data_IF_830428982714
#
_entry.id   IF_830428982714
#
_cell.length_a   1.000
_cell.length_b   1.000
_cell.length_c   1.000
_cell.angle_alpha   90.00
_cell.angle_beta   90.00
_cell.angle_gamma   90.00
#
_symmetry.space_group_name_H-M   'P 1'
#
loop_
_entity.id
_entity.type
_entity.pdbx_description
1 polymer ?
#
# COMPACT_ATOMS: atom_id res chain seq x y z
N UNK A 1 -0.68 32.60 -6.93
CA UNK A 1 -0.42 32.34 -5.09
C UNK A 1 0.20 30.78 -5.14
N UNK A 2 1.27 31.08 -4.30
CA UNK A 2 2.01 29.84 -4.53
C UNK A 2 1.44 28.49 -3.62
N UNK A 3 0.79 27.70 -3.95
CA UNK A 3 0.39 26.30 -3.54
C UNK A 3 0.65 26.10 -2.19
N UNK A 4 0.37 26.34 -0.95
CA UNK A 4 1.04 25.74 0.29
C UNK A 4 0.92 24.25 0.20
N UNK A 5 -0.37 23.81 -0.41
CA UNK A 5 -0.72 22.39 -0.05
C UNK A 5 -1.39 22.13 -1.20
N UNK A 6 -1.06 21.06 -1.52
CA UNK A 6 -1.69 20.11 -2.78
C UNK A 6 -1.73 18.50 -2.54
N UNK A 7 -3.00 18.29 -2.54
CA UNK A 7 -3.77 16.78 -1.82
C UNK A 7 -4.49 16.06 -3.19
N UNK A 8 -3.98 14.53 -2.87
CA UNK A 8 -5.28 14.19 -3.78
C UNK A 8 -5.88 13.03 -2.87
N UNK A 9 -7.37 12.63 -2.54
CA UNK A 9 -7.63 12.06 -2.02
C UNK A 9 -8.75 11.07 -2.94
N UNK A 10 -8.66 10.06 -2.46
CA UNK A 10 -9.45 8.37 -3.04
C UNK A 10 -10.38 8.12 -2.00
N UNK A 11 -11.48 7.67 -2.50
CA UNK A 11 -13.02 7.41 -1.73
C UNK A 11 -13.26 6.03 -2.44
N UNK A 12 -13.28 5.10 -1.74
CA UNK A 12 -13.58 3.67 -2.34
C UNK A 12 -14.81 3.11 -1.97
N UNK A 13 -15.87 2.62 -2.54
CA UNK A 13 -16.69 1.93 -2.15
C UNK A 13 -16.53 0.30 -2.93
N UNK A 14 -16.40 -0.27 -2.19
CA UNK A 14 -16.65 -1.83 -3.24
C UNK A 14 -17.08 -3.07 -1.92
N UNK A 15 -17.95 -3.26 -2.39
CA UNK A 15 -18.85 -4.69 -2.43
C UNK A 15 -17.88 -6.08 -2.19
N UNK A 16 -17.36 -6.77 -1.00
CA UNK A 16 -16.61 -8.00 -1.17
C UNK A 16 -17.91 -8.76 -0.86
N UNK A 17 -17.97 -10.03 -1.17
CA UNK A 17 -18.52 -11.35 -1.61
C UNK A 17 -17.99 -12.29 0.38
N UNK A 18 -18.68 -12.99 0.80
CA UNK A 18 -18.17 -14.09 1.62
C UNK A 18 -16.88 -14.49 1.50
N UNK A 19 -16.10 -14.00 2.55
CA UNK A 19 -14.78 -14.08 2.34
C UNK A 19 -13.79 -13.92 3.48
N UNK A 20 -12.64 -13.71 3.34
CA UNK A 20 -11.58 -13.77 4.76
C UNK A 20 -10.59 -12.75 4.19
N UNK A 21 -10.71 -11.53 3.87
CA UNK A 21 -9.73 -11.26 3.00
C UNK A 21 -8.47 -10.57 3.89
N UNK A 22 -8.72 -10.31 5.36
CA UNK A 22 -7.91 -10.15 5.98
C UNK A 22 -7.94 -10.46 7.58
N UNK A 23 -6.85 -11.62 8.15
CA UNK A 23 -7.46 -12.33 9.24
C UNK A 23 -6.13 -11.49 10.34
N UNK A 24 -6.88 -12.11 11.73
CA UNK A 24 -6.25 -11.49 12.75
C UNK A 24 -5.28 -12.92 13.36
N UNK A 25 -4.87 -12.93 14.20
CA UNK A 25 -3.81 -14.30 14.71
C UNK A 25 -4.31 -15.59 15.32
N UNK A 26 -5.76 -15.69 15.22
CA UNK A 26 -6.76 -16.95 15.29
C UNK A 26 -7.14 -17.26 14.09
N UNK A 27 -6.89 -16.48 12.91
CA UNK A 27 -7.40 -16.54 11.71
C UNK A 27 -8.76 -15.97 11.46
N UNK A 28 -9.14 -15.29 12.00
CA UNK A 28 -10.93 -14.91 11.99
C UNK A 28 -10.72 -13.96 11.41
N UNK A 29 -11.96 -13.16 10.49
CA UNK A 29 -11.69 -11.48 9.68
C UNK A 29 -11.30 -10.91 10.84
N UNK A 30 -10.74 -9.76 10.39
CA UNK A 30 -10.21 -9.12 11.34
C UNK A 30 -11.29 -7.72 11.14
N UNK A 31 -12.07 -7.23 12.57
CA UNK A 31 -13.38 -6.55 12.92
C UNK A 31 -12.71 -5.14 13.76
N UNK A 32 -13.61 -3.86 13.45
CA UNK A 32 -13.32 -3.16 14.44
C UNK A 32 -15.02 -2.55 14.63
N UNK A 33 -14.60 -1.72 16.02
CA UNK A 33 -15.92 -1.34 16.38
C UNK A 33 -15.64 0.29 16.28
N UNK A 34 -17.23 0.46 15.48
CA UNK A 34 -17.15 1.75 14.84
C UNK A 34 -18.57 2.65 15.15
N UNK A 35 -18.81 3.60 15.38
CA UNK A 35 -20.09 3.84 15.92
C UNK A 35 -20.75 2.84 16.56
N UNK A 36 -20.38 2.30 17.53
CA UNK A 36 -20.78 1.64 18.32
C UNK A 36 -21.45 -0.01 17.55
N UNK A 37 -21.02 -0.38 16.46
CA UNK A 37 -21.02 -1.67 16.06
C UNK A 37 -20.27 -2.15 15.46
N UNK A 38 -20.24 -3.53 15.48
CA UNK A 38 -18.93 -4.54 15.01
C UNK A 38 -18.96 -3.80 12.81
N UNK A 39 -17.74 -4.27 12.35
CA UNK A 39 -16.93 -3.78 11.27
C UNK A 39 -16.28 -4.32 11.16
N UNK A 40 -16.60 -5.03 9.61
CA UNK A 40 -15.41 -5.49 8.89
C UNK A 40 -14.33 -4.56 8.47
N UNK A 41 -12.72 -5.14 8.53
CA UNK A 41 -11.76 -4.05 8.61
C UNK A 41 -11.06 -4.67 8.06
N UNK A 42 -10.53 -4.36 7.14
CA UNK A 42 -8.95 -4.98 5.97
C UNK A 42 -8.08 -3.74 7.12
N UNK A 43 -6.96 -4.46 7.24
CA UNK A 43 -5.86 -3.51 7.30
C UNK A 43 -5.13 -2.46 6.34
N UNK A 44 -4.67 -0.96 6.87
CA UNK A 44 -4.16 -0.46 5.55
C UNK A 44 -2.58 -1.06 5.44
N UNK A 45 -1.97 -2.19 6.07
CA UNK A 45 -0.89 -2.55 6.23
C UNK A 45 -1.39 -3.71 4.85
N UNK A 46 -2.03 -4.30 4.96
CA UNK A 46 -2.88 -5.44 3.68
C UNK A 46 -3.19 -4.34 2.26
N UNK A 47 -3.53 -3.44 2.34
CA UNK A 47 -3.98 -2.40 1.02
C UNK A 47 -2.53 -2.28 0.61
N UNK A 48 -1.47 -1.72 1.40
CA UNK A 48 -0.28 -1.36 0.95
C UNK A 48 0.60 -2.57 0.45
N UNK A 49 0.84 -3.38 1.18
CA UNK A 49 0.91 -4.69 0.55
C UNK A 49 0.51 -5.17 -0.57
N UNK A 50 -0.89 -5.40 -0.86
CA UNK A 50 -1.19 -5.37 -2.42
C UNK A 50 -0.96 -4.58 -3.39
N UNK A 51 -1.14 -3.33 -3.13
CA UNK A 51 -0.19 -2.48 -3.54
C UNK A 51 1.35 -2.27 -4.14
N UNK A 52 1.92 -2.53 -3.37
CA UNK A 52 3.27 -2.95 -3.86
C UNK A 52 3.42 -3.62 -4.59
N UNK A 53 2.47 -5.22 -4.75
CA UNK A 53 3.07 -6.30 -5.24
C UNK A 53 1.93 -5.93 -6.76
N UNK A 54 1.27 -4.93 -6.87
CA UNK A 54 0.72 -4.57 -8.04
C UNK A 54 1.69 -3.84 -8.71
N UNK A 55 2.21 -3.22 -8.29
CA UNK A 55 3.62 -2.28 -8.54
C UNK A 55 4.13 -3.43 -8.89
N UNK A 56 4.93 -4.27 -8.48
CA UNK A 56 6.12 -5.36 -9.28
C UNK A 56 5.63 -6.25 -10.27
N UNK A 57 4.34 -6.26 -9.98
CA UNK A 57 3.65 -8.06 -11.15
C UNK A 57 3.06 -7.11 -12.48
N UNK A 58 2.33 -6.11 -12.21
CA UNK A 58 1.11 -5.57 -13.49
C UNK A 58 2.31 -4.27 -14.08
N UNK A 59 2.97 -3.17 -13.29
CA UNK A 59 2.64 -1.82 -13.49
C UNK A 59 5.04 -1.98 -13.79
N UNK A 60 5.21 -3.40 -13.62
CA UNK A 60 6.83 -3.20 -13.86
C UNK A 60 7.02 -2.56 -15.14
N UNK A 61 8.08 -1.51 -15.24
CA UNK A 61 8.43 -0.72 -15.84
C UNK A 61 7.89 0.76 -15.88
N UNK A 62 6.46 1.03 -15.53
CA UNK A 62 6.45 2.44 -15.24
C UNK A 62 7.01 2.80 -13.41
N UNK A 63 7.10 2.01 -12.99
CA UNK A 63 7.37 2.36 -11.01
C UNK A 63 8.10 1.02 -11.00
N UNK A 64 9.44 2.07 -10.33
CA UNK A 64 10.86 1.22 -9.57
C UNK A 64 10.38 1.68 -8.26
N UNK A 65 10.11 0.08 -7.91
CA UNK A 65 10.25 0.08 -5.89
C UNK A 65 11.01 -0.86 -5.35
N UNK A 66 11.39 -0.62 -4.41
CA UNK A 66 12.44 -0.96 -3.32
C UNK A 66 11.70 -2.97 -2.93
N UNK A 67 13.75 -3.08 -2.39
CA UNK A 67 13.02 -4.76 -2.20
C UNK A 67 12.98 -4.80 -0.28
N UNK A 68 11.96 -5.03 0.14
CA UNK A 68 11.87 -4.94 1.60
C UNK A 68 12.62 -6.36 2.10
N UNK A 69 13.87 -6.54 2.75
CA UNK A 69 14.71 -7.31 3.09
C UNK A 69 15.77 -7.47 4.18
N UNK A 70 15.55 -8.63 4.81
CA UNK A 70 17.15 -8.51 6.10
C UNK A 70 18.24 -9.41 5.52
N UNK A 71 18.47 -9.23 4.20
CA UNK A 71 19.05 -9.79 3.18
C UNK A 71 19.71 -8.57 2.38
N UNK A 72 19.84 -7.77 2.44
CA UNK A 72 20.57 -6.18 2.35
C UNK A 72 22.13 -6.41 1.53
N UNK A 73 22.68 -7.44 1.99
CA UNK A 73 23.98 -7.46 1.37
C UNK A 73 23.91 -8.37 0.58
N UNK A 74 23.30 -8.98 0.06
CA UNK A 74 23.20 -10.07 -1.25
C UNK A 74 22.84 -9.24 -2.12
N UNK A 75 21.80 -7.90 -1.87
CA UNK A 75 21.53 -7.08 -3.04
C UNK A 75 22.83 -6.12 -3.28
N UNK A 76 23.23 -5.45 -2.23
CA UNK A 76 24.33 -5.00 -2.54
C UNK A 76 25.45 -5.84 -3.41
N UNK A 77 26.07 -7.14 -2.75
CA UNK A 77 26.85 -7.98 -3.54
C UNK A 77 26.58 -8.46 -4.70
N UNK A 78 25.69 -8.49 -5.42
CA UNK A 78 25.25 -8.75 -6.57
C UNK A 78 25.52 -7.34 -7.56
N UNK A 79 25.32 -6.56 -7.02
CA UNK A 79 25.74 -5.44 -8.18
C UNK A 79 27.18 -5.02 -7.89
N UNK A 80 28.39 -5.44 -6.52
CA UNK A 80 29.76 -5.40 -6.38
C UNK A 80 30.32 -6.56 -7.42
N UNK A 81 29.87 -7.65 -7.82
CA UNK A 81 30.20 -8.87 -8.74
C UNK A 81 29.95 -8.46 -10.29
N UNK A 82 28.77 -7.54 -10.41
CA UNK A 82 29.03 -6.74 -11.61
C UNK A 82 30.35 -6.18 -12.14
N UNK A 83 30.45 -5.04 -10.91
CA UNK A 83 31.72 -4.20 -10.87
C UNK A 83 33.25 -4.67 -10.92
N UNK A 84 32.98 -5.76 -9.47
CA UNK A 84 34.23 -6.75 -9.87
C UNK A 84 34.26 -8.05 -10.31
N UNK A 85 34.18 -8.08 -11.54
CA UNK A 85 34.04 -9.76 -12.13
C UNK A 85 35.07 -10.43 -11.42
N UNK A 86 35.02 -11.61 -11.14
CA UNK A 86 36.25 -12.46 -10.97
C UNK A 86 36.47 -12.49 -9.09
N UNK A 87 35.49 -11.72 -8.40
CA UNK A 87 35.76 -11.72 -7.09
C UNK A 87 35.15 -12.68 -6.20
N UNK A 88 35.65 -13.29 -5.68
CA UNK A 88 35.04 -14.31 -4.57
C UNK A 88 33.68 -13.90 -3.69
N UNK A 89 32.92 -14.42 -3.62
CA UNK A 89 31.26 -14.17 -3.15
C UNK A 89 31.52 -13.46 -1.88
N UNK A 90 32.16 -14.53 -1.01
CA UNK A 90 32.20 -14.53 0.15
C UNK A 90 33.06 -12.92 0.75
N UNK A 91 34.24 -12.38 -0.03
CA UNK A 91 34.49 -11.21 -0.15
C UNK A 91 33.88 -10.39 -0.53
N UNK A 92 32.96 -10.45 -1.36
CA UNK A 92 31.42 -9.09 -2.06
C UNK A 92 30.73 -9.03 -0.91
N UNK A 93 30.56 -9.91 -0.59
CA UNK A 93 29.34 -9.86 0.89
C UNK A 93 29.81 -9.10 2.06
N UNK A 94 31.16 -9.36 2.32
CA UNK A 94 32.07 -8.80 3.83
C UNK A 94 31.97 -7.28 2.84
N UNK A 95 32.27 -6.44 2.04
CA UNK A 95 32.55 -5.65 1.51
C UNK A 95 31.47 -5.07 1.62
N UNK A 96 29.95 -5.76 0.98
CA UNK A 96 28.53 -5.32 1.34
C UNK A 96 28.17 -4.72 2.33
N UNK A 97 28.40 -6.21 3.22
CA UNK A 97 28.30 -5.61 4.81
C UNK A 97 29.13 -4.35 5.71
N UNK A 98 30.36 -4.10 4.94
CA UNK A 98 31.04 -2.99 5.16
C UNK A 98 30.54 -1.57 4.86
N UNK A 99 29.81 -1.84 4.02
CA UNK A 99 29.28 -0.41 3.30
C UNK A 99 28.00 0.11 3.70
N UNK A 100 27.21 -1.01 4.11
CA UNK A 100 26.07 -1.23 4.63
C UNK A 100 25.92 -0.78 6.49
N UNK A 101 26.89 -1.18 6.78
CA UNK A 101 27.86 -0.50 8.23
C UNK A 101 27.78 0.79 8.46
N UNK A 102 28.86 1.36 6.85
CA UNK A 102 29.07 2.86 7.02
C UNK A 102 28.04 3.50 7.28
N UNK A 103 26.74 3.20 6.01
CA UNK A 103 25.58 4.09 5.88
C UNK A 103 24.77 4.00 7.22
N UNK A 104 25.56 3.12 8.36
CA UNK A 104 24.28 3.23 9.89
C UNK A 104 23.28 1.54 10.16
N UNK A 105 23.59 0.79 9.32
CA UNK A 105 22.86 -0.31 9.19
C UNK A 105 23.47 -0.88 9.86
N UNK A 106 22.33 -2.05 10.94
CA UNK A 106 22.84 -2.35 12.16
C UNK A 106 23.07 -3.96 11.62
N UNK A 107 23.28 -5.25 12.48
CA UNK A 107 23.76 -6.34 11.78
C UNK A 107 23.18 -7.07 12.92
N UNK A 108 22.26 -8.35 13.23
CA UNK A 108 21.94 -9.48 14.14
C UNK A 108 23.20 -10.13 14.42
N UNK A 109 24.04 -10.11 15.84
CA UNK A 109 25.15 -11.43 15.97
C UNK A 109 24.21 -12.78 15.44
N UNK A 110 24.49 -13.51 14.36
CA UNK A 110 24.69 -14.81 14.39
C UNK A 110 24.58 -15.43 15.59
N UNK A 111 23.35 -16.50 16.34
CA UNK A 111 23.86 -17.32 16.89
C UNK A 111 24.06 -18.50 16.67
N UNK A 112 25.64 -19.08 16.47
CA UNK A 112 26.05 -20.01 16.09
C UNK A 112 24.75 -21.39 16.56
N UNK A 113 23.73 -21.79 15.31
CA UNK A 113 23.65 -23.10 15.53
C UNK A 113 23.31 -23.86 14.06
N UNK A 114 23.24 -23.17 13.11
CA UNK A 114 23.28 -23.86 11.58
C UNK A 114 24.04 -23.21 11.24
N UNK A 115 25.65 -24.03 10.79
CA UNK A 115 26.32 -23.91 9.62
C UNK A 115 26.53 -22.78 8.57
N UNK A 116 25.80 -22.08 8.28
CA UNK A 116 25.53 -20.83 7.50
C UNK A 116 25.82 -19.48 8.23
N UNK A 117 26.34 -18.88 8.23
CA UNK A 117 26.12 -17.56 8.48
C UNK A 117 25.51 -16.76 7.73
N UNK A 118 24.18 -16.70 7.52
CA UNK A 118 23.84 -15.59 6.64
C UNK A 118 23.94 -13.97 8.27
N UNK A 119 24.40 -13.45 7.50
CA UNK A 119 24.63 -11.96 8.70
C UNK A 119 23.32 -10.85 7.91
N UNK A 120 22.09 -11.33 8.83
CA UNK A 120 20.99 -10.79 8.17
C UNK A 120 20.93 -9.12 8.93
N UNK A 121 20.40 -8.29 7.95
CA UNK A 121 20.21 -6.84 8.98
C UNK A 121 19.40 -7.20 10.32
N UNK A 122 19.42 -6.36 11.53
CA UNK A 122 19.11 -6.91 12.71
C UNK A 122 17.32 -6.31 12.22
N UNK A 123 17.03 -5.49 11.75
CA UNK A 123 15.50 -5.52 10.66
C UNK A 123 15.01 -4.78 8.98
N UNK A 124 14.12 -5.12 8.49
CA UNK A 124 13.80 -5.38 7.31
C UNK A 124 14.23 -4.09 6.98
N UNK A 125 15.22 -3.92 5.97
CA UNK A 125 15.07 -2.64 5.40
C UNK A 125 14.59 -2.77 4.35
N UNK A 126 14.06 -1.33 3.78
CA UNK A 126 13.50 -1.21 2.21
C UNK A 126 14.72 -0.38 1.46
N UNK A 127 14.96 -1.14 0.34
CA UNK A 127 16.18 -0.47 -0.71
C UNK A 127 15.71 -0.45 -1.99
N UNK A 128 16.26 0.23 -2.73
CA UNK A 128 16.23 0.14 -4.26
C UNK A 128 17.24 -0.09 -5.01
N UNK A 129 16.96 -0.39 -6.09
CA UNK A 129 18.57 -1.02 -6.91
C UNK A 129 19.27 0.48 -7.25
N UNK A 130 18.93 0.87 -7.35
CA UNK A 130 19.97 2.75 -7.61
C UNK A 130 20.55 2.83 -6.42
N UNK A 131 20.06 2.72 -5.11
CA UNK A 131 20.81 2.73 -3.79
C UNK A 131 21.91 1.46 -3.94
N UNK A 132 21.53 0.81 -4.21
CA UNK A 132 22.48 -0.65 -3.88
C UNK A 132 23.63 -0.86 -5.04
N UNK A 133 23.46 -0.24 -6.30
CA UNK A 133 24.35 -0.07 -7.08
C UNK A 133 25.25 1.22 -6.31
N UNK A 134 24.77 2.47 -5.67
CA UNK A 134 25.28 3.26 -5.35
C UNK A 134 26.68 2.79 -3.91
N UNK A 135 26.20 2.26 -3.46
CA UNK A 135 26.39 1.61 -2.27
C UNK A 135 27.95 0.78 -2.98
N UNK A 136 27.42 -0.34 -3.87
CA UNK A 136 28.63 -0.96 -4.29
C UNK A 136 29.45 -0.46 -5.19
N UNK A 137 29.52 0.68 -5.80
CA UNK A 137 30.85 1.70 -6.27
C UNK A 137 31.40 2.32 -5.21
N UNK A 138 30.66 3.07 -4.59
CA UNK A 138 31.98 3.46 -2.85
C UNK A 138 32.54 2.18 -2.40
N UNK A 139 31.86 1.37 -2.41
CA UNK A 139 32.33 -0.07 -2.21
C UNK A 139 33.69 -0.34 -2.49
N UNK A 140 33.42 -0.14 -3.91
CA UNK A 140 34.17 -0.83 -4.94
C UNK A 140 35.56 0.12 -5.31
N UNK A 141 35.40 1.07 -5.07
CA UNK A 141 36.27 2.56 -4.94
C UNK A 141 36.98 2.52 -3.63
N UNK A 142 36.90 1.54 -2.80
CA UNK A 142 36.94 2.17 -1.17
C UNK A 142 37.09 2.90 -0.66
N UNK A 143 35.80 3.57 -0.90
CA UNK A 143 35.65 5.39 -0.53
C UNK A 143 36.26 5.35 1.24
N UNK A 144 36.42 5.76 2.08
CA UNK A 144 36.69 6.31 3.21
C UNK A 144 35.65 7.14 4.20
N UNK A 145 34.68 7.71 3.23
CA UNK A 145 33.81 9.12 3.92
C UNK A 145 32.39 8.07 4.27
N UNK A 146 32.12 7.94 5.45
CA UNK A 146 31.08 7.48 5.65
C UNK A 146 29.79 7.86 5.75
N UNK A 147 30.06 9.73 5.60
CA UNK A 147 28.64 10.42 4.77
C UNK A 147 28.35 10.00 3.72
N UNK A 148 29.19 9.84 2.42
CA UNK A 148 29.04 9.43 1.53
C UNK A 148 28.01 7.75 1.22
N UNK A 149 28.40 6.87 2.33
CA UNK A 149 27.40 6.24 1.85
C UNK A 149 25.96 5.94 2.75
N UNK A 150 25.96 7.06 3.72
CA UNK A 150 24.58 7.63 3.78
C UNK A 150 23.74 7.90 2.69
N UNK A 151 24.71 8.66 2.33
CA UNK A 151 24.06 9.86 0.90
C UNK A 151 23.09 8.80 -0.54
N UNK A 152 24.10 7.87 -0.55
CA UNK A 152 24.11 7.05 -1.32
C UNK A 152 22.76 6.01 -0.93
N UNK A 153 22.47 5.44 0.55
CA UNK A 153 21.39 5.13 0.96
C UNK A 153 20.01 5.99 1.03
N UNK A 154 20.35 7.66 0.97
CA UNK A 154 19.16 8.58 0.88
C UNK A 154 18.76 8.41 -0.12
N UNK A 155 19.76 9.34 -1.34
CA UNK A 155 19.25 9.37 -2.70
C UNK A 155 18.54 8.30 -3.92
N UNK A 156 17.88 8.71 -4.30
CA UNK A 156 17.56 7.87 -5.40
C UNK A 156 16.27 7.18 -4.91
N UNK A 157 15.48 7.60 -3.86
CA UNK A 157 14.75 6.46 -3.25
C UNK A 157 13.39 5.94 -4.25
N UNK A 158 13.02 4.54 -4.13
CA UNK A 158 11.68 4.44 -5.01
C UNK A 158 10.63 5.23 -4.78
N UNK A 159 10.04 4.89 -5.72
CA UNK A 159 8.24 5.18 -5.84
C UNK A 159 7.72 4.86 -4.54
N UNK A 160 7.84 3.47 -4.14
CA UNK A 160 7.08 2.60 -2.79
C UNK A 160 7.38 3.57 -1.66
N UNK A 161 9.25 4.15 -1.58
CA UNK A 161 9.46 4.13 -0.22
C UNK A 161 9.06 5.70 -0.13
N UNK A 162 8.87 6.96 -1.21
CA UNK A 162 8.88 8.06 -0.96
C UNK A 162 6.72 8.30 -0.91
N UNK A 163 5.98 7.05 -1.28
CA UNK A 163 4.86 7.07 -0.85
C UNK A 163 4.65 6.50 0.14
N UNK A 164 5.01 5.11 0.99
CA UNK A 164 4.63 4.75 1.99
C UNK A 164 5.95 4.94 3.26
N UNK A 165 6.42 5.52 2.73
CA UNK A 165 8.07 6.04 3.97
C UNK A 165 8.94 4.98 4.17
N UNK A 166 9.96 4.95 4.97
CA UNK A 166 11.04 3.98 5.36
C UNK A 166 11.74 4.17 6.64
N UNK A 167 11.41 3.60 7.42
CA UNK A 167 11.83 3.53 8.78
C UNK A 167 13.06 2.86 9.12
N UNK A 168 14.08 3.44 9.25
CA UNK A 168 15.40 2.93 10.08
C UNK A 168 15.72 3.04 11.30
N UNK A 169 15.15 2.43 12.82
CA UNK A 169 14.81 2.66 13.92
C UNK A 169 16.27 3.18 14.67
N UNK A 170 17.46 2.73 14.06
CA UNK A 170 18.61 3.07 14.59
C UNK A 170 19.94 4.10 13.24
N UNK A 171 19.19 4.52 12.46
CA UNK A 171 19.78 5.63 11.75
C UNK A 171 18.76 6.54 11.04
N UNK A 172 17.57 7.24 12.17
CA UNK A 172 16.88 8.33 11.99
C UNK A 172 16.96 9.26 10.63
N UNK A 173 18.32 9.10 10.33
CA UNK A 173 18.32 10.08 9.13
C UNK A 173 18.44 9.69 7.70
N UNK A 174 18.19 8.12 7.84
CA UNK A 174 17.81 7.59 6.61
C UNK A 174 16.59 7.20 6.16
N UNK A 175 15.57 7.71 7.35
CA UNK A 175 14.17 7.67 7.41
C UNK A 175 13.48 8.65 6.22
N UNK A 176 12.55 7.96 5.17
CA UNK A 176 11.19 9.13 4.73
C UNK A 176 9.92 9.35 5.14
N UNK A 177 9.54 10.33 5.17
CA UNK A 177 8.02 10.53 5.63
C UNK A 177 7.20 9.98 4.81
N UNK A 178 6.43 9.47 5.13
CA UNK A 178 5.20 8.83 4.16
C UNK A 178 4.29 10.43 3.44
N UNK A 179 4.67 10.25 1.69
CA UNK A 179 3.81 10.99 1.18
C UNK A 179 2.17 11.15 1.15
N UNK A 180 2.09 9.25 1.08
CA UNK A 180 0.84 8.89 1.56
C UNK A 180 0.04 8.14 2.12
N UNK A 181 -0.81 8.49 2.86
CA UNK A 181 -1.88 8.08 4.04
C UNK A 181 -2.83 6.76 3.47
N UNK A 182 -2.65 5.68 4.10
CA UNK A 182 -3.67 4.74 3.21
C UNK A 182 -4.01 4.22 4.97
N UNK A 183 -5.99 4.53 5.52
CA UNK A 183 -6.63 4.06 6.30
C UNK A 183 -6.71 2.64 6.22
N UNK A 184 -6.77 2.29 7.41
CA UNK A 184 -7.88 0.97 7.65
C UNK A 184 -9.53 1.14 6.83
N UNK A 185 -9.57 0.07 5.69
CA UNK A 185 -10.62 0.14 5.43
C UNK A 185 -12.10 -0.44 6.20
N UNK A 186 -13.26 -0.01 6.71
CA UNK A 186 -14.28 -0.13 7.03
C UNK A 186 -15.80 -0.69 6.68
N UNK A 187 -16.16 -1.79 7.13
CA UNK A 187 -17.80 -1.82 6.51
C UNK A 187 -18.48 -0.39 6.41
N UNK A 188 -19.30 -0.25 5.59
CA UNK A 188 -20.36 0.68 5.86
C UNK A 188 -21.63 0.81 6.53
N UNK A 189 -21.54 -0.54 7.00
CA UNK A 189 -22.83 -1.29 7.96
C UNK A 189 -22.52 -2.20 8.92
N UNK A 190 -23.12 -3.00 9.86
CA UNK A 190 -22.43 -4.02 10.42
C UNK A 190 -22.37 -5.25 10.58
N UNK A 191 -21.91 -5.79 10.79
CA UNK A 191 -21.27 -7.35 9.81
C UNK A 191 -21.13 -8.51 11.47
N UNK A 192 -21.29 -9.68 11.13
CA UNK A 192 -21.54 -10.81 11.03
C UNK A 192 -20.69 -11.57 11.00
N UNK A 193 -19.22 -12.89 11.64
CA UNK A 193 -18.43 -13.48 11.05
C UNK A 193 -19.80 -14.50 10.67
N UNK A 194 -19.65 -15.59 9.98
CA UNK A 194 -20.44 -16.62 9.65
C UNK A 194 -19.23 -17.75 9.72
N UNK A 195 -19.55 -19.12 9.63
CA UNK A 195 -18.40 -20.12 9.97
C UNK A 195 -18.74 -21.55 8.55
N UNK A 196 -17.75 -21.56 8.44
CA UNK A 196 -18.00 -22.63 7.31
C UNK A 196 -17.00 -24.16 8.07
N UNK A 197 -17.95 -24.83 8.19
CA UNK A 197 -17.17 -26.43 8.46
C UNK A 197 -16.71 -27.30 7.36
N UNK A 198 -15.38 -27.45 7.59
CA UNK A 198 -14.82 -28.60 6.34
C UNK A 198 -14.42 -29.39 6.84
N UNK A 199 -14.56 -30.73 5.72
CA UNK A 199 -13.61 -32.19 6.10
C UNK A 199 -12.98 -32.42 4.93
N UNK A 200 -11.64 -32.69 5.19
CA UNK A 200 -10.83 -33.79 4.03
C UNK A 200 -10.95 -35.12 3.92
N UNK A 201 -11.73 -35.83 3.05
CA UNK A 201 -11.87 -36.82 2.34
C UNK A 201 -10.48 -37.86 2.44
N UNK A 202 -10.24 -38.72 2.80
CA UNK A 202 -8.90 -39.76 2.20
C UNK A 202 -9.94 -40.44 1.21
N UNK A 203 -9.13 -40.26 -0.04
CA UNK A 203 -9.17 -41.02 -1.13
C UNK A 203 -8.92 -42.39 -1.39
N UNK A 204 -8.01 -42.98 -0.10
CA UNK A 204 -7.47 -44.20 -0.12
C UNK A 204 -8.07 -45.03 1.01
N UNK A 205 -9.05 -44.48 2.32
CA UNK A 205 -9.64 -44.86 2.85
C UNK A 205 -10.26 -46.07 2.90
N UNK A 206 -10.82 -46.91 3.73
CA UNK A 206 -11.45 -48.14 3.60
C UNK A 206 -12.82 -47.72 3.48
N UNK A 207 -14.13 -47.95 2.89
CA UNK A 207 -15.29 -47.52 2.41
C UNK A 207 -16.17 -47.88 3.44
N UNK A 208 -15.61 -48.15 4.99
CA UNK A 208 -16.18 -48.13 6.63
C UNK A 208 -15.63 -46.99 7.17
N UNK A 209 -14.97 -46.29 6.25
CA UNK A 209 -14.08 -44.82 7.71
C UNK A 209 -13.41 -43.70 6.91
N UNK A 210 -14.42 -43.58 6.11
CA UNK A 210 -14.73 -42.15 5.18
C UNK A 210 -14.48 -41.28 6.52
N UNK A 211 -14.45 -41.52 7.37
CA UNK A 211 -14.21 -39.98 8.21
C UNK A 211 -13.14 -39.45 7.92
N UNK A 212 -13.47 -38.07 7.95
CA UNK A 212 -12.44 -36.97 7.63
C UNK A 212 -11.05 -37.09 7.99
N UNK A 213 -10.15 -37.21 7.69
CA UNK A 213 -8.91 -37.12 8.32
C UNK A 213 -8.70 -36.05 8.99
N UNK A 214 -9.17 -34.73 8.57
CA UNK A 214 -8.90 -33.43 8.70
C UNK A 214 -10.06 -32.93 9.26
N UNK A 215 -10.31 -32.18 10.22
CA UNK A 215 -11.90 -31.28 10.66
C UNK A 215 -11.20 -30.24 10.86
N UNK A 216 -12.09 -28.92 10.06
CA UNK A 216 -11.19 -27.44 10.63
C UNK A 216 -13.01 -26.80 10.67
N UNK A 217 -12.69 -25.19 10.68
CA UNK A 217 -13.88 -23.93 10.88
C UNK A 217 -13.08 -23.12 10.43
N UNK A 218 -13.76 -22.50 9.32
CA UNK A 218 -13.45 -21.17 8.75
C UNK A 218 -14.57 -20.41 8.85
N UNK A 219 -13.82 -19.14 9.41
CA UNK A 219 -14.42 -17.82 9.37
C UNK A 219 -14.50 -16.92 8.58
N UNK A 220 -15.74 -16.19 7.79
CA UNK A 220 -16.07 -15.44 6.73
C UNK A 220 -16.42 -14.50 7.38
N UNK A 221 -16.73 -13.42 6.22
CA UNK A 221 -17.92 -12.19 6.11
C UNK A 221 -18.16 -12.00 4.82
N UNK A 222 -18.98 -11.04 4.66
CA UNK A 222 -19.34 -10.08 3.79
C UNK A 222 -19.27 -8.32 4.07
N UNK A 223 -19.15 -7.67 3.10
CA UNK A 223 -19.16 -6.51 3.47
C UNK A 223 -18.89 -5.43 2.29
N UNK A 224 -19.66 -4.64 2.45
CA UNK A 224 -19.43 -3.24 1.13
C UNK A 224 -18.60 -1.89 2.02
N UNK A 225 -17.39 -2.14 1.90
CA UNK A 225 -16.33 -1.29 2.09
C UNK A 225 -16.08 -0.11 2.11
N UNK A 226 -15.69 0.94 2.63
CA UNK A 226 -15.34 2.06 2.30
C UNK A 226 -13.59 2.21 2.76
N UNK A 227 -12.60 2.57 1.62
CA UNK A 227 -11.42 2.85 1.82
C UNK A 227 -11.30 4.04 1.42
N UNK A 228 -10.13 4.33 2.11
CA UNK A 228 -9.73 6.35 2.23
C UNK A 228 -8.40 5.81 2.21
N UNK A 229 -7.83 6.73 1.33
CA UNK A 229 -6.36 6.95 1.05
C UNK A 229 -5.69 8.74 0.45
N UNK A 230 -4.96 9.18 0.76
CA UNK A 230 -4.54 10.71 0.56
C UNK A 230 -2.90 10.63 0.06
N UNK A 231 -2.82 11.65 -0.76
CA UNK A 231 -1.70 11.51 -1.44
C UNK A 231 -1.10 13.51 -1.06
N UNK A 232 -0.23 13.70 -0.28
CA UNK A 232 0.58 14.73 -0.27
C UNK A 232 0.98 15.04 -1.49
N UNK A 233 0.72 15.89 -2.71
CA UNK A 233 1.63 15.48 -4.24
C UNK A 233 2.78 16.48 -3.77
N UNK A 234 2.83 17.66 -3.04
CA UNK A 234 3.69 18.30 -3.22
C UNK A 234 5.60 17.45 -2.10
N UNK A 235 4.98 16.43 -1.35
CA UNK A 235 5.90 16.24 -0.54
C UNK A 235 6.27 15.40 -2.06
N UNK A 236 5.70 14.55 -2.86
CA UNK A 236 6.33 14.13 -3.94
C UNK A 236 7.03 14.61 -4.67
N UNK A 237 6.56 15.96 -5.18
CA UNK A 237 7.23 16.91 -6.23
C UNK A 237 8.94 17.40 -5.48
N UNK A 238 9.26 17.08 -3.95
CA UNK A 238 10.08 17.69 -3.13
C UNK A 238 11.32 16.45 -3.93
N UNK A 239 10.95 15.17 -3.67
CA UNK A 239 11.78 14.07 -3.68
C UNK A 239 11.81 13.51 -4.76
N UNK A 240 10.98 13.55 -5.97
CA UNK A 240 10.49 13.22 -7.66
C UNK A 240 11.07 14.01 -8.39
N UNK A 241 10.60 15.28 -7.70
CA UNK A 241 10.25 16.61 -9.30
C UNK A 241 8.87 15.99 -9.87
N UNK A 242 8.61 17.41 -10.21
CA UNK A 242 7.62 17.78 -10.90
C UNK A 242 6.52 16.90 -11.70
N UNK A 243 6.91 16.43 -13.00
CA UNK A 243 6.61 15.17 -13.77
C UNK A 243 6.64 14.00 -13.11
N UNK A 244 7.32 13.34 -12.08
CA UNK A 244 7.90 11.74 -11.45
C UNK A 244 6.53 11.81 -10.95
N UNK A 245 6.15 13.19 -9.64
CA UNK A 245 5.12 13.34 -8.74
C UNK A 245 3.59 12.76 -9.64
N UNK A 246 3.31 13.48 -10.41
CA UNK A 246 1.92 13.61 -11.20
C UNK A 246 1.97 12.19 -11.97
N UNK A 247 2.42 11.87 -12.30
CA UNK A 247 2.97 10.17 -12.93
C UNK A 247 2.82 9.22 -11.51
N UNK A 248 3.16 9.71 -10.55
CA UNK A 248 3.16 9.00 -9.00
C UNK A 248 1.38 8.74 -8.84
N UNK A 249 1.23 9.70 -8.38
CA UNK A 249 -0.26 9.70 -8.21
C UNK A 249 -1.20 9.26 -9.14
N UNK A 250 -1.09 8.80 -10.53
CA UNK A 250 -1.87 8.34 -11.06
C UNK A 250 -1.83 6.80 -10.96
N UNK A 251 -0.44 6.20 -10.79
CA UNK A 251 0.16 4.97 -10.46
C UNK A 251 -0.52 4.39 -9.11
N UNK A 252 -0.59 5.21 -7.92
CA UNK A 252 -0.86 5.27 -6.78
C UNK A 252 -2.80 4.83 -6.53
N UNK A 253 -3.02 5.58 -7.61
CA UNK A 253 -4.27 5.56 -7.88
C UNK A 253 -5.23 4.42 -8.17
N UNK A 254 -4.54 4.42 -9.44
CA UNK A 254 -4.98 2.55 -10.41
C UNK A 254 -4.25 1.67 -9.04
N UNK A 255 -3.34 1.47 -8.39
CA UNK A 255 -3.10 0.58 -7.61
C UNK A 255 -4.08 0.29 -6.63
N UNK A 256 -4.27 1.60 -5.78
CA UNK A 256 -5.50 1.80 -4.85
C UNK A 256 -6.55 1.35 -5.33
N UNK A 257 -7.23 1.10 -6.33
CA UNK A 257 -8.62 1.00 -7.04
C UNK A 257 -8.85 -0.04 -7.00
N UNK A 258 -7.58 -0.85 -7.86
CA UNK A 258 -7.60 -2.08 -8.43
C UNK A 258 -6.95 -3.67 -7.44
N UNK A 259 -6.08 -3.36 -6.58
CA UNK A 259 -5.54 -3.90 -5.69
C UNK A 259 -6.15 -4.66 -4.73
N UNK A 260 -5.92 -5.80 -4.55
CA UNK A 260 -6.80 -6.21 -3.71
C UNK A 260 -5.83 -6.92 -2.52
N UNK A 261 -6.08 -7.18 -1.43
CA UNK A 261 -5.70 -8.16 -0.48
C UNK A 261 -5.50 -9.72 -0.77
N UNK A 262 -5.01 -10.91 -0.70
CA UNK A 262 -5.09 -12.04 -1.20
C UNK A 262 -6.03 -13.34 -0.01
N UNK A 263 -6.40 -12.45 1.06
CA UNK A 263 -6.50 -13.59 2.05
C UNK A 263 -7.63 -14.36 1.71
N UNK A 264 -7.54 -16.06 1.98
CA UNK A 264 -8.08 -16.87 1.26
C UNK A 264 -8.80 -16.78 0.61
N UNK A 265 -7.75 -16.36 -0.92
CA UNK A 265 -8.46 -15.98 -2.26
C UNK A 265 -8.64 -17.57 -2.93
N UNK A 266 -8.03 -17.73 -2.39
CA UNK A 266 -8.07 -19.64 -3.15
C UNK A 266 -9.63 -20.35 -3.03
N UNK A 267 -10.06 -19.94 -1.64
CA UNK A 267 -10.99 -20.83 -1.22
C UNK A 267 -12.31 -20.29 -1.86
N UNK A 268 -12.24 -18.60 -1.86
CA UNK A 268 -13.57 -17.74 -1.76
C UNK A 268 -13.39 -17.32 -3.24
N UNK A 269 -12.61 -17.02 -3.91
CA UNK A 269 -12.36 -16.64 -5.58
C UNK A 269 -12.79 -15.41 -5.15
N UNK A 270 -12.76 -14.39 -4.10
CA UNK A 270 -13.12 -13.11 -3.78
C UNK A 270 -12.99 -11.50 -4.46
N UNK A 271 -12.18 -11.77 -5.19
CA UNK A 271 -11.67 -10.46 -6.05
C UNK A 271 -12.68 -9.88 -6.69
N UNK A 272 -13.23 -8.59 -6.16
CA UNK A 272 -14.20 -7.88 -7.21
C UNK A 272 -13.42 -5.97 -7.58
N UNK A 273 -14.26 -5.42 -8.05
CA UNK A 273 -14.05 -4.07 -8.49
C UNK A 273 -15.09 -3.28 -7.63
N UNK A 274 -14.18 -1.83 -7.26
CA UNK A 274 -15.11 -1.10 -6.69
C UNK A 274 -16.52 -0.96 -7.79
N UNK A 275 -18.11 -0.82 -6.10
CA UNK A 275 -19.06 -0.17 -7.01
C UNK A 275 -18.90 1.43 -7.23
N UNK A 276 -18.17 1.94 -6.75
CA UNK A 276 -18.20 3.59 -6.66
C UNK A 276 -16.65 4.07 -6.40
N UNK A 277 -15.83 4.98 -7.17
CA UNK A 277 -14.82 5.71 -6.57
C UNK A 277 -15.21 7.16 -6.97
N UNK A 278 -14.96 7.83 -5.76
CA UNK A 278 -14.45 9.57 -6.04
C UNK A 278 -13.20 10.03 -5.35
N UNK A 279 -12.25 10.50 -6.21
CA UNK A 279 -11.76 11.10 -5.94
C UNK A 279 -11.30 12.73 -6.43
N UNK A 280 -11.14 13.44 -5.08
CA UNK A 280 -10.43 14.76 -5.15
C UNK A 280 -9.08 15.45 -5.04
N UNK A 281 -8.96 16.53 -5.97
CA UNK A 281 -7.85 17.45 -5.93
C UNK A 281 -8.05 18.16 -4.89
N UNK A 282 -7.23 18.56 -4.16
CA UNK A 282 -7.71 20.03 -2.86
C UNK A 282 -6.01 20.61 -2.64
N UNK A 283 -6.69 21.85 -2.57
CA UNK A 283 -5.06 23.17 -1.74
C UNK A 283 -5.36 23.54 -0.35
N UNK A 284 -6.39 22.73 0.41
CA UNK A 284 -6.98 22.78 1.72
C UNK A 284 -6.20 22.28 2.73
N UNK A 285 -6.82 20.62 2.44
CA UNK A 285 -6.56 19.54 3.38
C UNK A 285 -6.95 18.68 3.41
N UNK A 286 -6.23 17.23 3.15
CA UNK A 286 -6.69 16.14 2.86
C UNK A 286 -8.44 15.57 3.85
N UNK A 287 -9.30 14.82 3.08
CA UNK A 287 -10.25 14.94 3.84
C UNK A 287 -11.19 13.81 3.97
N UNK A 288 -11.22 13.11 4.86
CA UNK A 288 -11.70 11.37 4.96
C UNK A 288 -13.28 11.24 5.25
N UNK A 289 -14.02 10.82 4.43
CA UNK A 289 -15.37 10.46 4.56
C UNK A 289 -16.33 9.45 5.56
N UNK A 290 -14.87 9.36 6.47
CA UNK A 290 -15.31 7.88 6.68
C UNK A 290 -16.21 8.15 8.08
N UNK A 291 -16.62 9.63 8.37
CA UNK A 291 -17.67 9.56 9.40
C UNK A 291 -19.22 9.85 8.56
N UNK A 292 -19.40 9.59 7.33
CA UNK A 292 -20.86 8.81 6.72
C UNK A 292 -20.74 7.50 6.99
N UNK A 293 -20.37 6.85 7.42
CA UNK A 293 -20.46 5.56 7.73
C UNK A 293 -20.74 5.63 9.35
N UNK A 294 -20.38 6.55 10.62
CA UNK A 294 -20.20 6.19 12.17
C UNK A 294 -21.51 5.93 12.22
N UNK A 295 -22.92 6.07 11.95
CA UNK A 295 -24.24 5.50 11.91
C UNK A 295 -23.80 4.40 10.52
N UNK A 296 -24.09 2.87 11.09
CA UNK A 296 -24.35 1.66 10.62
C UNK A 296 -25.34 2.30 9.11
N UNK A 297 -25.05 2.20 7.66
CA UNK A 297 -25.81 1.56 6.87
C UNK A 297 -26.98 0.53 6.70
N UNK A 298 -27.85 1.07 6.40
CA UNK A 298 -29.30 0.17 6.72
C UNK A 298 -29.39 -0.82 5.34
N UNK A 299 -29.32 -2.11 5.32
CA UNK A 299 -29.99 -3.09 3.88
C UNK A 299 -30.97 -2.02 3.39
N UNK A 300 -30.96 -1.88 2.32
CA UNK A 300 -31.80 -1.80 1.49
C UNK A 300 -32.26 -3.03 0.26
N UNK A 301 -33.26 -3.34 -0.29
CA UNK A 301 -33.89 -4.01 -1.25
C UNK A 301 -32.79 -4.86 -2.15
N UNK A 302 -32.09 -3.60 -2.50
CA UNK A 302 -30.84 -3.82 -3.45
C UNK A 302 -28.93 -3.84 -2.47
N UNK A 303 -29.33 -4.18 -1.15
CA UNK A 303 -27.96 -4.25 -0.38
C UNK A 303 -27.56 -3.32 0.14
N UNK A 304 -26.04 -3.29 0.17
CA UNK A 304 -25.80 -1.86 0.94
C UNK A 304 -25.06 -1.22 0.11
N UNK A 305 -24.75 -1.17 -0.91
CA UNK A 305 -23.98 -0.78 -2.50
C UNK A 305 -24.52 0.59 -2.83
N UNK A 306 -25.79 0.72 -3.05
CA UNK A 306 -26.43 2.25 -2.89
C UNK A 306 -26.91 2.86 -2.01
N UNK A 307 -27.26 2.40 -0.46
CA UNK A 307 -27.50 3.15 0.13
C UNK A 307 -25.67 3.89 0.92
N UNK A 308 -25.05 2.84 0.49
CA UNK A 308 -23.34 4.05 1.02
C UNK A 308 -23.29 4.68 -0.29
N UNK A 309 -23.54 4.78 -1.06
CA UNK A 309 -23.30 5.87 -2.00
C UNK A 309 -24.02 7.06 -1.70
N UNK A 310 -25.77 7.10 -1.32
CA UNK A 310 -26.14 7.83 -1.17
C UNK A 310 -25.82 8.41 0.56
N UNK A 311 -25.33 7.70 1.66
CA UNK A 311 -24.60 8.11 2.76
C UNK A 311 -23.26 9.42 2.60
N UNK A 312 -22.35 8.31 1.78
CA UNK A 312 -21.20 9.13 0.92
C UNK A 312 -21.34 10.55 0.58
N UNK A 313 -22.06 10.72 -0.46
CA UNK A 313 -22.42 11.98 -1.12
C UNK A 313 -23.36 12.74 -0.60
N UNK A 314 -23.83 12.40 0.09
CA UNK A 314 -24.79 13.26 1.31
C UNK A 314 -23.67 13.96 2.17
N UNK A 315 -22.76 12.99 3.06
CA UNK A 315 -21.82 13.25 4.01
C UNK A 315 -21.28 14.75 3.20
N UNK A 316 -20.36 14.22 1.82
CA UNK A 316 -19.79 15.20 1.68
C UNK A 316 -20.38 16.75 0.92
N UNK A 317 -21.28 16.50 0.12
CA UNK A 317 -21.93 17.81 0.38
C UNK A 317 -22.14 19.02 1.49
N UNK A 318 -22.59 18.05 2.67
CA UNK A 318 -22.61 18.19 4.16
C UNK A 318 -21.33 19.15 4.42
N UNK A 319 -20.35 18.33 4.34
CA UNK A 319 -19.01 19.11 5.15
C UNK A 319 -17.98 19.86 4.08
N UNK A 320 -18.62 19.91 2.56
CA UNK A 320 -18.30 20.89 2.29
C UNK A 320 -18.42 22.44 1.82
N UNK A 321 -20.01 22.21 2.72
CA UNK A 321 -20.86 23.95 2.55
C UNK A 321 -20.09 23.85 4.50
N UNK A 322 -19.80 23.26 5.19
CA UNK A 322 -20.07 23.29 7.01
C UNK A 322 -18.43 24.09 6.91
N UNK A 323 -17.28 22.79 7.04
CA UNK A 323 -15.92 22.38 7.56
C UNK A 323 -15.12 22.38 6.92
N UNK A 324 -15.26 22.40 5.30
CA UNK A 324 -14.36 21.99 4.01
C UNK A 324 -14.69 22.90 3.29
N UNK A 325 -13.24 23.61 2.08
CA UNK A 325 -13.83 24.32 0.73
C UNK A 325 -14.30 22.84 0.01
N UNK A 326 -15.11 23.31 -0.59
CA UNK A 326 -15.09 22.23 -1.83
C UNK A 326 -13.89 21.67 -3.03
N UNK A 327 -13.68 21.10 -3.35
CA UNK A 327 -12.45 20.22 -4.00
C UNK A 327 -12.25 21.31 -5.41
N UNK A 328 -11.20 21.65 -5.48
CA UNK A 328 -10.83 21.89 -6.56
C UNK A 328 -11.25 21.40 -8.04
N UNK A 329 -11.24 20.30 -8.61
CA UNK A 329 -11.72 19.14 -9.07
C UNK A 329 -11.99 17.61 -8.58
N UNK A 330 -12.75 17.68 -9.05
CA UNK A 330 -14.04 16.06 -8.32
C UNK A 330 -14.11 14.95 -9.77
N UNK A 331 -13.80 13.86 -9.63
CA UNK A 331 -13.67 12.73 -10.40
C UNK A 331 -14.17 11.40 -9.97
N UNK A 332 -15.58 10.90 -10.80
CA UNK A 332 -15.80 9.50 -10.13
C UNK A 332 -16.17 8.61 -11.24
N UNK A 333 -16.03 7.47 -10.68
CA UNK A 333 -16.09 6.13 -11.28
C UNK A 333 -16.83 5.47 -10.94
N UNK A 334 -18.19 4.37 -11.35
CA UNK A 334 -19.21 3.80 -11.41
C UNK A 334 -20.64 4.83 -11.36
N UNK A 335 -21.65 4.21 -11.02
CA UNK A 335 -22.54 5.09 -10.72
C UNK A 335 -23.20 5.54 -9.43
N UNK A 336 -24.59 6.27 -8.93
CA UNK A 336 -24.88 6.66 -7.72
C UNK A 336 -24.04 8.13 -7.45
N UNK A 337 -23.04 8.51 -7.80
CA UNK A 337 -22.48 9.69 -7.47
C UNK A 337 -22.52 10.74 -8.45
N UNK A 338 -23.13 10.97 -9.42
CA UNK A 338 -23.39 11.43 -10.40
C UNK A 338 -23.09 13.21 -9.88
N UNK A 339 -23.56 13.38 -8.65
CA UNK A 339 -23.82 14.55 -8.24
C UNK A 339 -22.98 15.37 -7.54
N UNK A 340 -21.45 14.62 -7.35
CA UNK A 340 -20.31 15.09 -7.17
C UNK A 340 -19.68 15.34 -8.12
N UNK A 341 -19.74 14.25 -9.15
CA UNK A 341 -18.61 14.37 -10.46
C UNK A 341 -19.45 13.77 -11.59
N UNK A 342 -19.15 14.28 -12.65
CA UNK A 342 -20.04 13.26 -13.56
C UNK A 342 -18.48 12.20 -14.34
N UNK A 343 -19.48 10.74 -13.59
CA UNK A 343 -18.88 9.71 -14.30
C UNK A 343 -17.39 9.19 -15.54
N UNK A 344 -16.67 8.75 -15.51
CA UNK A 344 -16.19 8.29 -16.44
C UNK A 344 -15.44 7.37 -16.29
N UNK A 345 -14.79 6.41 -17.58
CA UNK A 345 -14.34 5.07 -16.69
C UNK A 345 -12.88 5.38 -16.38
N UNK A 346 -12.43 4.04 -15.65
CA UNK A 346 -11.25 4.52 -14.91
C UNK A 346 -9.97 4.70 -15.08
N UNK A 347 -10.03 4.25 -16.63
CA UNK A 347 -8.36 4.56 -17.30
C UNK A 347 -8.16 6.43 -17.71
N UNK A 348 -9.50 6.63 -18.57
CA UNK A 348 -9.70 7.91 -18.46
C UNK A 348 -9.71 9.10 -17.30
N UNK A 349 -9.95 8.75 -16.14
CA UNK A 349 -10.29 9.34 -15.09
C UNK A 349 -8.57 9.74 -14.23
N UNK A 350 -7.60 8.33 -14.74
CA UNK A 350 -6.26 8.64 -13.84
C UNK A 350 -5.46 9.19 -15.22
N UNK A 351 -6.03 9.15 -16.13
CA UNK A 351 -5.35 10.27 -16.97
C UNK A 351 -5.57 11.61 -16.94
N UNK A 352 -6.79 12.09 -16.85
CA UNK A 352 -7.22 13.46 -16.56
C UNK A 352 -6.99 13.96 -15.06
N UNK A 353 -7.00 12.99 -14.01
CA UNK A 353 -5.94 13.15 -12.61
C UNK A 353 -4.86 13.42 -12.99
N UNK A 354 -3.96 12.68 -13.64
CA UNK A 354 -2.58 13.25 -13.88
C UNK A 354 -2.31 14.16 -14.60
N UNK A 355 -3.34 14.80 -15.67
CA UNK A 355 -3.46 15.81 -16.11
C UNK A 355 -3.23 17.21 -15.34
N UNK A 356 -4.55 17.22 -14.56
CA UNK A 356 -5.20 17.93 -13.62
C UNK A 356 -3.75 18.43 -12.19
N UNK A 357 -3.12 17.27 -12.07
CA UNK A 357 -1.82 17.51 -11.12
C UNK A 357 -0.59 18.19 -11.68
N UNK A 358 -0.36 17.99 -12.83
CA UNK A 358 0.43 18.66 -13.88
C UNK A 358 0.27 19.87 -13.83
N UNK A 359 -0.92 20.15 -14.66
CA UNK A 359 -1.44 21.60 -14.48
C UNK A 359 -1.32 22.55 -13.23
N UNK A 360 -1.43 21.66 -12.50
CA UNK A 360 -1.36 22.87 -10.75
C UNK A 360 -0.06 22.73 -10.28
N UNK A 361 0.85 21.96 -11.01
CA UNK A 361 2.23 22.00 -10.94
C UNK A 361 2.93 23.16 -11.66
N UNK A 362 2.44 23.10 -12.82
CA UNK A 362 3.13 24.07 -13.91
C UNK A 362 2.57 25.34 -13.54
N UNK A 363 1.71 25.81 -13.01
CA UNK A 363 0.88 27.41 -12.63
C UNK A 363 1.63 27.45 -11.60
N UNK A 364 2.31 26.84 -11.25
CA UNK A 364 3.07 27.84 -9.67
C UNK A 364 4.41 27.15 -10.00
N UNK A 365 5.20 28.43 -10.83
CA UNK A 365 6.42 28.35 -10.40
C UNK A 365 7.04 28.24 -9.14
N UNK A 366 7.77 26.70 -9.10
CA UNK A 366 8.06 26.16 -7.39
C UNK A 366 9.51 27.04 -7.61
#
# INVERSE_FOLDING_TARGET
>A
MDTKRLYVDFHVLQTVPPSCVNRDDTGSPKTAVYGGAVRARVSSQAWKHAMRVMFTEEMSGEVEIGKRTLRAIDLVADELAELLPGQDRKKLEKMSQDALKRAGITFKKSDKKDGEKSDNTSALLLIGKAQATALAKLAAENCKDDSAYEDALNENPTVDMVLFGRMVAKAPSLNYDAAAQVAHSISTHTVQNEFDYFTAVDDCAPEDNAGAGHLGTVEYNSATLYRYATVNVLELVRTLGAEQAAQTVRAFGEAFIRSMPTGKQNSFANRTLPDAVYVTLRQDQPVNLSRAFEKPVHKSEEGYAEPSKMALKQYAKELYNTFAEAPEQSFTVGTGLEELAQPMPLNTMLAVLEKAVEEKLSGNEV
#
